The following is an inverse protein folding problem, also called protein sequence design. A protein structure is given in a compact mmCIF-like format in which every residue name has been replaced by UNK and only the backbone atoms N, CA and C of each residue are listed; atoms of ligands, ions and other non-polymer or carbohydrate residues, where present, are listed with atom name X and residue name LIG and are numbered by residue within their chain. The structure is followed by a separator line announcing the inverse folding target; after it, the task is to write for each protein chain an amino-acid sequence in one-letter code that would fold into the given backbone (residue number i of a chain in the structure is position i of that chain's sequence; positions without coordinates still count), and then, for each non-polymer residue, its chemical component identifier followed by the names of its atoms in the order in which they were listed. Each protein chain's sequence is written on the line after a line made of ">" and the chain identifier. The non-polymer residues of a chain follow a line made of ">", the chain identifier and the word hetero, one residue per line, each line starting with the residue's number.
data_IF_907093255656
#
_entry.id   IF_907093255656
#
_cell.length_a   1.000
_cell.length_b   1.000
_cell.length_c   1.000
_cell.angle_alpha   90.00
_cell.angle_beta   90.00
_cell.angle_gamma   90.00
#
_symmetry.space_group_name_H-M   'P 1'
#
loop_
_entity.id
_entity.type
_entity.pdbx_description
1 polymer ?
#
# COMPACT_ATOMS: atom_id res chain seq x y z
N UNK A 1 21.55 -54.72 -21.16
CA UNK A 1 20.45 -54.02 -21.01
C UNK A 1 20.47 -53.47 -19.11
N UNK A 2 21.13 -54.37 -18.10
CA UNK A 2 21.28 -53.53 -16.74
C UNK A 2 21.98 -52.45 -16.70
N UNK A 3 23.15 -52.06 -17.57
CA UNK A 3 24.22 -50.69 -17.74
C UNK A 3 23.32 -49.30 -18.12
N UNK A 4 21.76 -49.74 -19.06
CA UNK A 4 21.48 -49.06 -19.40
C UNK A 4 20.03 -48.69 -18.98
N UNK A 5 19.77 -49.08 -18.00
CA UNK A 5 18.64 -48.94 -17.11
C UNK A 5 19.38 -48.39 -16.06
N UNK A 6 20.37 -48.16 -15.87
CA UNK A 6 21.26 -47.28 -14.89
C UNK A 6 21.55 -45.66 -15.05
N UNK A 7 21.44 -45.41 -16.32
CA UNK A 7 22.11 -44.49 -17.14
C UNK A 7 20.63 -43.62 -17.04
N UNK A 8 19.58 -44.40 -17.15
CA UNK A 8 18.00 -43.48 -17.30
C UNK A 8 17.10 -43.19 -15.68
N UNK A 9 17.97 -44.45 -14.78
CA UNK A 9 18.04 -43.92 -13.67
C UNK A 9 18.86 -43.01 -12.73
N UNK A 10 19.81 -42.13 -13.43
CA UNK A 10 20.30 -41.07 -13.31
C UNK A 10 20.11 -39.86 -13.93
N UNK A 11 19.30 -39.73 -14.89
CA UNK A 11 19.19 -38.80 -15.77
C UNK A 11 17.82 -38.29 -14.93
N UNK A 12 16.56 -38.93 -14.65
CA UNK A 12 15.54 -38.75 -13.81
C UNK A 12 16.04 -37.97 -12.46
N UNK A 13 16.85 -37.99 -11.83
CA UNK A 13 17.33 -37.06 -10.49
C UNK A 13 17.41 -35.39 -10.84
N UNK A 14 17.61 -35.26 -12.24
CA UNK A 14 18.46 -33.49 -12.37
C UNK A 14 16.87 -32.71 -12.41
N UNK A 15 15.56 -33.38 -12.73
CA UNK A 15 14.78 -31.92 -13.12
C UNK A 15 13.99 -31.46 -11.81
N UNK A 16 14.70 -31.10 -11.02
CA UNK A 16 13.91 -30.29 -10.00
C UNK A 16 14.15 -28.75 -10.34
N UNK A 17 13.26 -28.76 -11.53
CA UNK A 17 13.36 -27.09 -11.63
C UNK A 17 13.00 -26.23 -10.48
N UNK A 18 13.88 -25.60 -9.92
CA UNK A 18 13.53 -24.56 -9.24
C UNK A 18 12.49 -23.19 -9.73
N UNK A 19 10.90 -23.15 -9.40
CA UNK A 19 10.29 -22.72 -9.78
C UNK A 19 10.03 -21.37 -9.05
N UNK A 20 11.67 -20.50 -9.59
CA UNK A 20 11.52 -19.06 -8.52
C UNK A 20 10.44 -18.01 -8.70
N UNK A 21 9.09 -18.45 -8.39
CA UNK A 21 8.29 -17.22 -8.59
C UNK A 21 8.77 -16.00 -8.31
N UNK A 22 8.74 -15.08 -8.81
CA UNK A 22 8.93 -13.70 -8.69
C UNK A 22 7.83 -13.40 -8.22
N UNK A 23 7.78 -13.47 -6.91
CA UNK A 23 6.10 -13.00 -6.22
C UNK A 23 6.31 -11.45 -5.72
N UNK A 24 6.35 -10.73 -6.88
CA UNK A 24 6.49 -9.14 -5.80
C UNK A 24 5.55 -9.09 -5.11
N UNK A 25 6.30 -9.22 -3.15
CA UNK A 25 5.97 -9.07 -2.76
C UNK A 25 5.57 -7.22 -2.06
N UNK A 26 4.35 -6.79 -1.51
CA UNK A 26 4.48 -5.39 -1.57
C UNK A 26 5.16 -4.97 -0.56
N UNK A 27 5.55 -5.91 0.24
CA UNK A 27 6.25 -6.01 1.43
C UNK A 27 7.17 -4.37 1.32
N UNK A 28 7.02 -3.59 2.39
CA UNK A 28 7.67 -2.40 2.89
C UNK A 28 7.70 -1.14 2.08
N UNK A 29 6.70 -1.39 1.13
CA UNK A 29 6.69 -0.04 -0.03
C UNK A 29 6.03 1.23 0.73
N UNK A 30 4.97 1.03 1.79
CA UNK A 30 4.81 1.93 2.72
C UNK A 30 6.09 2.77 3.31
N UNK A 31 7.20 2.38 3.00
CA UNK A 31 8.77 2.89 3.38
C UNK A 31 9.39 3.85 2.28
N UNK A 32 8.31 4.03 0.91
CA UNK A 32 8.99 4.99 -0.13
C UNK A 32 7.69 5.99 -0.05
N UNK A 33 7.21 6.51 1.12
CA UNK A 33 6.30 7.69 0.69
C UNK A 33 7.66 8.45 1.70
N UNK A 34 7.11 9.60 1.89
CA UNK A 34 7.53 10.76 2.11
C UNK A 34 7.71 10.66 3.18
N UNK A 35 8.35 10.98 4.15
CA UNK A 35 8.43 10.69 5.61
C UNK A 35 8.23 11.84 6.06
N UNK A 36 7.79 12.29 7.40
CA UNK A 36 7.78 13.56 8.14
C UNK A 36 9.03 13.63 8.87
N UNK A 37 8.78 14.67 9.54
CA UNK A 37 10.22 15.04 10.23
C UNK A 37 10.38 14.30 11.32
N UNK A 38 11.18 14.12 11.97
CA UNK A 38 11.51 13.43 12.88
C UNK A 38 10.54 13.38 14.46
N UNK A 39 10.23 14.19 14.65
CA UNK A 39 9.53 14.60 15.79
C UNK A 39 8.21 13.55 15.45
N UNK A 40 7.85 12.81 14.26
CA UNK A 40 6.45 11.97 14.20
C UNK A 40 6.86 10.84 14.40
N UNK A 41 6.50 9.84 15.18
CA UNK A 41 6.31 8.82 15.41
C UNK A 41 5.44 7.59 13.89
N UNK A 42 6.21 6.89 13.32
CA UNK A 42 5.03 5.79 12.14
C UNK A 42 4.25 5.24 12.73
N UNK A 43 3.34 5.32 12.49
CA UNK A 43 1.67 4.13 13.34
C UNK A 43 1.83 2.89 12.36
N UNK A 44 1.38 2.15 13.27
CA UNK A 44 1.47 0.25 12.88
C UNK A 44 0.36 0.37 12.03
N UNK A 45 -0.38 1.30 11.95
CA UNK A 45 -1.52 1.41 10.90
C UNK A 45 -0.99 1.73 9.01
N UNK A 46 0.14 2.38 9.41
CA UNK A 46 0.81 2.20 8.03
C UNK A 46 1.24 0.82 7.24
N UNK A 47 1.11 1.08 6.12
CA UNK A 47 0.85 -0.39 5.13
C UNK A 47 1.06 -0.37 3.63
N UNK A 48 1.60 -1.06 3.37
CA UNK A 48 1.77 -1.57 1.91
C UNK A 48 0.47 -1.70 0.83
N UNK A 49 -0.19 -1.86 -0.28
CA UNK A 49 -1.31 -1.66 -0.51
C UNK A 49 -1.15 -2.92 -1.86
N UNK A 50 -1.65 -3.64 -1.91
CA UNK A 50 -1.60 -4.56 -3.59
C UNK A 50 -3.14 -3.46 -4.14
N UNK A 51 -2.71 -2.73 -4.74
CA UNK A 51 -4.24 -1.73 -5.08
C UNK A 51 -4.32 -2.29 -6.73
N UNK A 52 -5.54 -2.16 -6.94
CA UNK A 52 -5.95 -2.55 -8.71
C UNK A 52 -6.95 -1.63 -9.03
N UNK A 53 -6.65 -1.36 -10.54
CA UNK A 53 -7.24 -0.29 -11.33
C UNK A 53 -8.87 -0.37 -10.83
N UNK A 54 -9.39 0.87 -10.61
CA UNK A 54 -10.70 0.73 -10.59
C UNK A 54 -11.18 0.55 -8.95
N UNK A 55 -10.35 -0.08 -8.35
CA UNK A 55 -10.81 -0.56 -7.06
C UNK A 55 -10.13 0.23 -5.86
N UNK A 56 -10.71 0.38 -4.54
CA UNK A 56 -10.29 1.34 -3.51
C UNK A 56 -9.99 0.18 -2.59
N UNK A 57 -8.37 0.40 -1.69
CA UNK A 57 -8.11 -0.01 -0.68
C UNK A 57 -8.94 0.80 0.37
N UNK A 58 -8.77 -0.25 1.56
CA UNK A 58 -9.48 0.93 2.90
C UNK A 58 -8.77 0.43 4.08
N UNK A 59 -8.54 1.27 4.74
CA UNK A 59 -7.30 1.35 5.74
C UNK A 59 -8.11 1.62 7.49
N UNK A 60 -8.28 1.11 8.59
CA UNK A 60 -8.48 1.87 9.38
C UNK A 60 -7.77 2.56 10.48
N UNK A 61 -8.02 3.61 10.85
CA UNK A 61 -6.78 4.07 11.96
C UNK A 61 -8.39 4.33 13.08
N UNK A 62 -7.79 4.05 14.11
CA UNK A 62 -8.49 5.21 15.51
C UNK A 62 -7.41 6.16 15.92
N UNK A 63 -7.78 7.36 15.68
CA UNK A 63 -7.42 8.73 15.18
C UNK A 63 -7.23 8.98 17.07
N UNK A 64 -6.88 9.45 17.26
CA UNK A 64 -6.61 10.17 18.97
C UNK A 64 -6.42 12.05 18.64
N UNK A 65 -7.20 12.10 19.84
CA UNK A 65 -7.79 14.06 20.37
C UNK A 65 -6.29 14.33 20.41
N UNK A 66 -5.84 16.35 20.38
CA UNK A 66 -4.51 16.18 20.47
C UNK A 66 -3.65 15.96 19.62
N UNK A 67 -3.57 14.90 19.26
CA UNK A 67 -2.72 14.54 18.09
C UNK A 67 -2.55 15.10 16.81
N UNK A 68 -1.20 15.52 16.02
CA UNK A 68 -0.85 15.47 14.73
C UNK A 68 -0.70 14.45 13.66
N UNK A 69 -1.51 14.28 13.42
CA UNK A 69 -1.09 12.80 12.07
C UNK A 69 -0.50 13.36 10.68
N UNK A 70 0.60 12.80 9.94
CA UNK A 70 0.86 12.99 9.02
C UNK A 70 0.51 11.78 7.97
N UNK A 71 -0.45 12.22 6.93
CA UNK A 71 -0.48 11.17 5.72
C UNK A 71 -0.03 11.36 5.02
N UNK A 72 0.87 10.39 3.84
CA UNK A 72 1.56 10.06 2.66
C UNK A 72 1.32 9.19 2.17
N UNK A 73 1.59 8.99 1.17
CA UNK A 73 1.27 8.18 -0.48
C UNK A 73 2.05 8.10 -1.18
N UNK A 74 2.40 6.51 -1.56
CA UNK A 74 3.10 6.39 -2.70
C UNK A 74 3.15 5.14 -3.83
N UNK A 75 3.05 5.68 -4.75
CA UNK A 75 2.55 4.68 -5.90
C UNK A 75 3.93 4.96 -7.43
N UNK A 76 4.36 3.80 -8.19
CA UNK A 76 5.36 3.52 -8.93
C UNK A 76 4.49 4.87 -10.39
N UNK A 77 5.48 5.37 -11.06
CA UNK A 77 5.23 6.31 -11.76
C UNK A 77 3.36 5.91 -12.96
N UNK A 78 3.71 4.73 -13.43
CA UNK A 78 2.37 4.05 -14.20
C UNK A 78 1.14 3.80 -13.41
N UNK A 79 1.57 3.87 -12.09
CA UNK A 79 -0.03 4.02 -11.37
C UNK A 79 -0.29 5.60 -11.30
N UNK A 80 0.17 6.62 -11.41
CA UNK A 80 0.41 7.52 -10.83
C UNK A 80 0.21 7.95 -9.61
N UNK A 81 -0.33 9.15 -9.39
CA UNK A 81 -0.75 10.44 -8.47
C UNK A 81 -2.10 9.42 -7.53
N UNK A 82 -2.01 8.89 -6.67
CA UNK A 82 -2.65 8.09 -5.40
C UNK A 82 -4.25 9.31 -4.68
N UNK A 83 -5.45 8.87 -4.77
CA UNK A 83 -6.32 9.55 -4.30
C UNK A 83 -6.34 8.92 -2.81
N UNK A 84 -6.21 9.77 -1.83
CA UNK A 84 -6.55 9.32 -0.47
C UNK A 84 -8.15 9.86 0.06
N UNK A 85 -8.97 9.83 0.51
CA UNK A 85 -9.96 10.28 1.28
C UNK A 85 -10.21 9.87 3.11
N UNK A 86 -10.40 10.60 3.63
CA UNK A 86 -10.82 10.39 4.98
C UNK A 86 -12.36 10.51 5.25
N UNK A 87 -13.01 9.44 5.58
CA UNK A 87 -14.06 8.69 5.80
C UNK A 87 -14.67 8.75 7.36
N UNK A 88 -15.94 9.33 7.96
CA UNK A 88 -16.33 8.81 9.16
C UNK A 88 -16.97 8.03 8.58
N UNK A 89 -16.75 6.65 9.96
CA UNK A 89 -17.22 5.46 9.60
C UNK A 89 -18.62 5.64 10.21
N UNK A 90 -19.32 6.25 11.28
CA UNK A 90 -20.72 6.64 11.99
C UNK A 90 -21.62 6.90 10.31
N UNK A 91 -21.48 7.93 9.33
CA UNK A 91 -22.46 8.26 8.66
C UNK A 91 -21.44 8.22 7.17
N UNK A 92 -20.55 7.77 6.82
CA UNK A 92 -20.08 7.61 5.43
C UNK A 92 -19.59 8.89 5.09
N UNK A 93 -19.75 9.82 5.55
CA UNK A 93 -19.09 11.24 5.59
C UNK A 93 -17.69 11.19 5.07
N UNK A 94 -17.53 12.13 3.98
CA UNK A 94 -15.59 12.37 3.59
C UNK A 94 -15.83 13.98 4.32
N UNK A 95 -14.70 13.50 5.22
CA UNK A 95 -13.94 14.26 6.28
C UNK A 95 -13.07 15.12 5.29
N UNK A 96 -11.79 14.36 4.62
CA UNK A 96 -11.54 14.79 3.25
C UNK A 96 -11.33 14.22 1.99
N UNK A 97 -10.94 14.76 0.65
CA UNK A 97 -10.48 14.14 0.11
C UNK A 97 -9.13 15.26 -0.45
N UNK A 98 -7.53 14.14 -1.05
CA UNK A 98 -6.70 15.11 -1.52
C UNK A 98 -6.76 15.89 -3.30
N UNK A 99 -7.96 15.23 -3.71
CA UNK A 99 -7.97 15.26 -4.91
C UNK A 99 -8.60 17.06 -5.04
N UNK A 100 -9.15 17.28 -4.40
CA UNK A 100 -9.37 18.93 -4.05
C UNK A 100 -8.35 19.35 -3.86
N UNK A 101 -7.13 18.94 -4.17
CA UNK A 101 -5.71 19.65 -3.86
C UNK A 101 -4.38 19.23 -4.77
N UNK A 102 -5.34 18.55 -6.05
CA UNK A 102 -4.55 18.23 -7.01
C UNK A 102 -3.61 16.75 -6.61
N UNK A 103 -4.22 16.39 -5.63
CA UNK A 103 -3.38 14.78 -5.42
C UNK A 103 -2.89 15.22 -4.93
N UNK A 104 -2.19 16.03 -4.08
CA UNK A 104 -0.85 16.30 -3.17
C UNK A 104 -0.74 14.53 -2.24
N UNK A 105 0.47 13.96 -2.43
CA UNK A 105 0.66 12.71 -1.55
C UNK A 105 1.07 12.80 -0.49
N UNK A 106 1.05 13.96 0.49
CA UNK A 106 0.67 14.58 1.79
C UNK A 106 0.17 15.60 2.13
N UNK A 107 -0.52 14.99 3.60
CA UNK A 107 -1.17 15.91 4.24
C UNK A 107 -1.02 16.03 6.15
N UNK A 108 -0.81 17.05 6.46
CA UNK A 108 -1.18 17.03 7.77
C UNK A 108 -2.24 17.41 8.60
N UNK A 109 -2.60 16.39 9.38
CA UNK A 109 -4.21 17.06 10.22
C UNK A 109 -4.01 17.44 11.62
N UNK A 110 -4.60 17.72 12.27
CA UNK A 110 -4.50 17.77 13.59
C UNK A 110 -6.20 17.42 14.30
N UNK A 111 -5.99 16.23 14.92
CA UNK A 111 -7.47 15.79 15.62
C UNK A 111 -7.86 16.19 17.02
N UNK A 112 -9.39 16.58 16.89
CA UNK A 112 -9.94 17.49 18.04
C UNK A 112 -10.42 16.45 18.74
N UNK A 113 -10.71 14.94 18.11
CA UNK A 113 -11.69 14.24 18.79
C UNK A 113 -11.23 12.92 18.01
N UNK A 114 -11.29 12.08 19.62
CA UNK A 114 -10.72 10.60 19.04
C UNK A 114 -11.46 10.14 18.80
N UNK A 115 -11.94 9.26 17.62
CA UNK A 115 -12.58 8.86 16.72
C UNK A 115 -11.89 7.43 15.82
N UNK A 116 -12.46 6.51 15.29
CA UNK A 116 -12.01 5.85 14.25
C UNK A 116 -12.29 6.39 12.69
N UNK A 117 -11.55 6.15 11.87
CA UNK A 117 -11.35 6.98 10.81
C UNK A 117 -11.67 5.34 9.50
N UNK A 118 -11.95 6.00 8.51
CA UNK A 118 -11.33 5.15 7.22
C UNK A 118 -11.04 5.68 6.39
N UNK A 119 -10.03 5.69 5.87
CA UNK A 119 -8.89 5.84 4.49
C UNK A 119 -9.31 5.08 3.87
N UNK A 120 -9.59 5.93 2.42
CA UNK A 120 -9.83 5.12 1.58
C UNK A 120 -8.79 5.82 0.37
N UNK A 121 -8.09 4.57 -0.18
CA UNK A 121 -7.13 4.93 -1.24
C UNK A 121 -7.50 4.12 -2.53
N UNK A 122 -7.12 5.03 -3.40
CA UNK A 122 -7.35 4.56 -5.06
C UNK A 122 -6.35 5.22 -5.82
N UNK A 123 -6.30 4.71 -7.32
CA UNK A 123 -5.41 5.62 -8.33
C UNK A 123 -6.11 5.92 -9.37
N UNK A 124 -7.34 7.28 -9.47
CA UNK A 124 -7.52 7.59 -10.62
C UNK A 124 -7.19 7.77 -12.02
N UNK A 125 -5.87 8.05 -11.65
CA UNK A 125 -5.01 8.00 -13.24
C UNK A 125 -4.63 6.59 -13.72
N UNK A 126 -4.94 5.96 -13.18
CA UNK A 126 -3.44 4.43 -13.74
C UNK A 126 -4.15 3.98 -15.00
N UNK A 127 -3.12 4.41 -15.64
CA UNK A 127 -2.80 3.86 -17.23
C UNK A 127 -2.73 2.46 -17.58
N UNK A 128 -1.42 1.91 -16.77
CA UNK A 128 -1.37 0.67 -17.73
C UNK A 128 -2.80 -0.43 -17.28
N UNK A 129 -2.50 -1.28 -17.88
CA UNK A 129 -3.28 -2.67 -17.93
C UNK A 129 -2.60 -3.50 -16.78
N UNK A 130 -1.64 -3.64 -16.29
CA UNK A 130 -1.50 -4.34 -15.16
C UNK A 130 -3.07 -4.80 -13.98
N UNK A 131 -2.63 -5.86 -13.89
CA UNK A 131 -3.87 -6.25 -12.82
C UNK A 131 -4.12 -5.90 -11.39
N UNK A 132 -2.50 -5.30 -10.78
CA UNK A 132 -2.49 -4.80 -9.96
C UNK A 132 -0.76 -4.10 -9.95
N UNK A 133 -0.72 -3.37 -8.59
CA UNK A 133 0.75 -2.82 -8.43
C UNK A 133 0.97 -2.38 -6.98
N UNK A 134 1.93 -2.63 -6.48
CA UNK A 134 2.21 -1.77 -5.19
C UNK A 134 2.23 -0.19 -4.97
N UNK A 135 1.13 0.08 -3.79
CA UNK A 135 1.06 1.73 -3.00
C UNK A 135 1.54 1.26 -1.89
N UNK A 136 2.29 2.51 -1.47
CA UNK A 136 2.28 2.62 0.08
C UNK A 136 1.35 3.91 0.64
N UNK A 137 0.64 3.73 2.04
CA UNK A 137 0.54 4.69 2.78
C UNK A 137 1.02 4.70 3.85
N UNK A 138 1.44 5.94 4.34
CA UNK A 138 2.66 6.05 5.68
C UNK A 138 1.47 7.02 6.82
N UNK A 139 1.43 6.51 7.39
CA UNK A 139 0.54 7.24 8.77
C UNK A 139 1.59 7.36 9.75
N UNK A 140 2.22 8.89 10.17
CA UNK A 140 2.71 8.90 11.22
C UNK A 140 2.15 9.73 12.57
N UNK A 141 2.38 10.00 13.59
CA UNK A 141 1.89 11.22 14.38
C UNK A 141 2.90 11.43 15.60
N UNK A 142 2.11 12.57 16.30
CA UNK A 142 2.94 13.11 17.25
C UNK A 142 2.17 13.66 18.21
#
# INVERSE_FOLDING_TARGET
>A
MKRILLLLAIISIISIGTNSSLANDCSNTYKKCESPDKTFKISSSSRSIKLRKGKKARIILNAFAGKEYYFATYAKLKVGALQFKIVSPTNNKVLYDNSAEGLRDYKVFKVENTQKLFIEVSAPNWKSNNTYECAGFLIAYR
#
